data_IF_412595742865
#
_entry.id   IF_412595742865
#
_cell.length_a   1.000
_cell.length_b   1.000
_cell.length_c   1.000
_cell.angle_alpha   90.00
_cell.angle_beta   90.00
_cell.angle_gamma   90.00
#
_symmetry.space_group_name_H-M   'P 1'
#
loop_
_entity.id
_entity.type
_entity.pdbx_description
1 polymer ?
#
# COMPACT_ATOMS: atom_id res chain seq x y z
N UNK A 1 11.79 -5.63 10.44
CA UNK A 1 12.26 -5.52 9.03
C UNK A 1 12.70 -3.55 8.61
N UNK A 2 13.42 -3.83 7.60
CA UNK A 2 14.11 -2.32 7.22
C UNK A 2 12.59 -1.46 6.38
N UNK A 3 12.52 -0.61 6.03
CA UNK A 3 12.11 0.16 5.30
C UNK A 3 12.00 -0.41 3.84
N UNK A 4 11.16 -0.39 2.80
CA UNK A 4 11.37 -0.42 1.91
C UNK A 4 12.17 0.61 0.66
N UNK A 5 13.10 0.25 -0.45
CA UNK A 5 13.55 1.47 -0.86
C UNK A 5 12.91 2.03 -2.03
N UNK A 6 13.40 2.98 -2.67
CA UNK A 6 12.91 3.60 -4.22
C UNK A 6 13.88 2.83 -5.13
N UNK A 7 13.70 2.65 -5.96
CA UNK A 7 14.06 1.99 -7.45
C UNK A 7 14.37 0.47 -7.66
N UNK A 8 14.08 -0.38 -6.80
CA UNK A 8 14.20 -1.50 -6.73
C UNK A 8 12.92 -1.93 -7.73
N UNK A 9 13.05 -3.54 -7.92
CA UNK A 9 11.88 -4.21 -8.70
C UNK A 9 11.36 -5.31 -8.15
N UNK A 10 10.07 -5.34 -8.18
CA UNK A 10 8.83 -6.11 -6.90
C UNK A 10 8.31 -7.22 -8.29
N UNK A 11 8.68 -8.42 -7.67
CA UNK A 11 7.81 -9.53 -8.60
C UNK A 11 6.49 -9.75 -7.50
N UNK A 12 5.27 -9.00 -8.05
CA UNK A 12 3.87 -9.52 -7.59
C UNK A 12 3.24 -10.82 -7.80
N UNK A 13 3.19 -11.71 -7.10
CA UNK A 13 2.50 -12.68 -6.86
C UNK A 13 1.02 -12.50 -6.58
N UNK A 14 0.39 -14.36 -7.32
CA UNK A 14 -1.31 -14.16 -6.97
C UNK A 14 -1.14 -14.79 -5.85
N UNK A 15 -2.74 -14.68 -5.39
CA UNK A 15 -2.74 -16.36 -4.08
C UNK A 15 -2.81 -17.53 -4.14
N UNK A 16 -2.53 -17.87 -5.60
CA UNK A 16 -1.53 -19.22 -6.30
C UNK A 16 0.15 -19.21 -5.79
N UNK A 17 0.54 -18.23 -5.71
CA UNK A 17 2.15 -17.81 -5.85
C UNK A 17 2.52 -18.04 -7.16
N UNK A 18 1.70 -17.38 -8.26
CA UNK A 18 2.19 -17.34 -9.57
C UNK A 18 2.45 -16.05 -9.37
N UNK A 19 3.75 -15.61 -10.19
CA UNK A 19 3.87 -14.35 -10.76
C UNK A 19 3.18 -13.72 -11.90
N UNK A 20 2.63 -12.36 -11.61
CA UNK A 20 1.84 -12.27 -12.35
C UNK A 20 1.87 -10.70 -12.73
N UNK A 21 3.00 -9.91 -12.34
CA UNK A 21 3.81 -8.81 -12.43
C UNK A 21 5.08 -8.70 -11.93
N UNK A 22 5.89 -7.69 -12.80
CA UNK A 22 6.90 -6.89 -12.08
C UNK A 22 6.50 -5.07 -12.09
N UNK A 23 6.81 -5.13 -10.90
CA UNK A 23 6.81 -3.61 -10.68
C UNK A 23 8.43 -2.72 -10.55
N UNK A 24 8.28 -1.88 -10.93
CA UNK A 24 9.30 -0.81 -9.80
C UNK A 24 8.46 0.70 -9.07
N UNK A 25 9.18 0.51 -7.92
CA UNK A 25 9.31 1.22 -6.79
C UNK A 25 9.88 2.63 -7.44
N UNK A 26 8.89 3.46 -7.53
CA UNK A 26 9.59 5.28 -7.99
C UNK A 26 9.67 5.51 -6.41
N UNK A 27 9.05 5.90 -5.49
CA UNK A 27 9.08 6.70 -4.49
C UNK A 27 8.44 5.65 -3.22
N UNK A 28 9.00 6.19 -2.03
CA UNK A 28 8.88 5.59 -0.54
C UNK A 28 8.67 6.48 0.01
N UNK A 29 7.51 6.79 0.89
CA UNK A 29 8.04 7.50 1.87
C UNK A 29 6.74 7.25 2.85
N UNK A 30 6.82 7.38 4.55
CA UNK A 30 6.41 7.72 5.55
C UNK A 30 5.49 8.55 5.94
N UNK A 31 4.49 8.83 5.91
CA UNK A 31 3.21 10.00 6.25
C UNK A 31 2.33 9.09 7.72
N UNK A 32 1.97 10.00 8.60
CA UNK A 32 1.29 9.89 9.69
C UNK A 32 -0.42 9.12 8.80
N UNK A 33 -0.98 8.21 9.46
CA UNK A 33 -2.26 7.14 8.64
C UNK A 33 -3.61 8.66 9.08
N UNK A 34 -3.60 9.54 9.24
CA UNK A 34 -4.88 10.57 9.24
C UNK A 34 -4.73 11.05 8.05
N UNK A 35 -2.85 11.78 7.91
CA UNK A 35 -2.61 12.36 6.66
C UNK A 35 -2.51 11.70 5.46
N UNK A 36 -2.91 10.56 5.08
CA UNK A 36 -3.12 9.83 3.43
C UNK A 36 -4.53 10.90 2.69
N UNK A 37 -4.05 11.37 2.00
CA UNK A 37 -4.87 11.97 0.89
C UNK A 37 -5.58 11.06 -0.29
N UNK A 38 -7.15 11.46 -0.09
CA UNK A 38 -7.65 10.87 -1.23
C UNK A 38 -6.82 10.54 -2.73
N UNK A 39 -5.98 10.96 -3.05
CA UNK A 39 -5.25 11.50 -4.34
C UNK A 39 -4.13 10.07 -3.83
N UNK A 40 -3.68 9.59 -2.68
CA UNK A 40 -3.41 8.17 -2.57
C UNK A 40 -3.91 7.58 -2.50
N UNK A 41 -5.39 7.15 -1.44
CA UNK A 41 -6.11 6.32 -1.70
C UNK A 41 -6.81 6.10 -3.18
N UNK A 42 -7.27 6.75 -4.29
CA UNK A 42 -7.24 6.32 -5.32
C UNK A 42 -6.12 6.33 -5.82
N UNK A 43 -4.96 5.96 -5.59
CA UNK A 43 -4.28 5.65 -6.74
C UNK A 43 -4.06 4.20 -6.32
N UNK A 44 -4.09 3.84 -5.05
CA UNK A 44 -4.33 2.61 -4.67
C UNK A 44 -5.26 1.97 -5.10
N UNK A 45 -6.51 2.55 -5.59
CA UNK A 45 -7.49 1.78 -6.57
C UNK A 45 -8.77 0.71 -5.48
N UNK A 46 -8.29 0.65 -4.76
CA UNK A 46 -9.52 -0.42 -3.83
C UNK A 46 -10.54 0.32 -3.95
N UNK A 47 -11.75 -0.53 -3.56
CA UNK A 47 -13.14 -0.47 -3.47
C UNK A 47 -13.62 0.64 -4.15
N UNK A 48 -14.37 1.56 -3.84
CA UNK A 48 -14.64 2.70 -4.36
C UNK A 48 -13.52 3.56 -4.62
N UNK A 49 -12.73 3.62 -4.33
CA UNK A 49 -11.14 4.46 -4.33
C UNK A 49 -11.36 5.76 -3.62
N UNK A 50 -12.57 6.03 -2.49
CA UNK A 50 -12.61 7.05 -1.65
C UNK A 50 -11.94 7.09 -0.78
N UNK A 51 -11.32 8.16 0.15
CA UNK A 51 -10.70 8.25 0.86
C UNK A 51 -11.38 7.17 2.83
N UNK A 52 -12.53 7.73 2.80
CA UNK A 52 -13.43 7.29 3.59
C UNK A 52 -13.34 5.82 3.37
N UNK A 53 -13.37 4.42 2.55
CA UNK A 53 -13.42 3.02 2.27
C UNK A 53 -11.92 2.65 2.46
N UNK A 54 -11.32 3.67 2.26
CA UNK A 54 -9.44 3.23 2.33
C UNK A 54 -9.57 3.23 3.94
N UNK A 55 -9.91 4.42 4.68
CA UNK A 55 -9.51 4.30 6.05
C UNK A 55 -9.94 3.18 7.05
N UNK A 56 -11.45 2.76 6.26
CA UNK A 56 -12.37 2.26 7.34
C UNK A 56 -11.20 0.34 6.76
N UNK A 57 -11.04 0.10 5.85
CA UNK A 57 -10.25 -0.97 5.29
C UNK A 57 -8.96 -1.53 5.97
N UNK A 58 -8.66 -0.04 6.14
CA UNK A 58 -7.11 0.01 6.40
C UNK A 58 -7.10 0.00 8.14
N UNK A 59 -7.76 0.58 8.68
CA UNK A 59 -7.92 0.25 9.85
C UNK A 59 -8.44 -0.59 10.36
N UNK A 60 -9.21 -1.34 9.69
CA UNK A 60 -9.60 -2.81 10.32
C UNK A 60 -8.65 -3.98 9.98
N UNK A 61 -7.61 -3.59 8.88
CA UNK A 61 -6.17 -4.10 8.61
C UNK A 61 -5.15 -4.17 9.64
N UNK A 62 -5.05 -2.79 10.00
CA UNK A 62 -3.83 -2.39 10.69
C UNK A 62 -4.01 -3.07 12.25
N UNK A 63 -5.47 -2.77 12.72
CA UNK A 63 -5.74 -3.10 13.84
C UNK A 63 -5.47 -5.09 14.46
N UNK A 64 -5.62 -5.80 13.48
CA UNK A 64 -5.38 -6.93 13.42
C UNK A 64 -3.99 -7.07 13.39
N UNK A 65 -3.25 -6.57 12.21
CA UNK A 65 -1.82 -6.71 12.31
C UNK A 65 -1.02 -6.64 13.67
N UNK A 66 -1.91 -5.33 14.21
CA UNK A 66 -0.85 -4.75 15.57
C UNK A 66 -1.38 -5.86 16.48
N UNK A 67 -2.53 -6.01 16.73
CA UNK A 67 -2.50 -7.29 17.90
C UNK A 67 -2.50 -8.03 17.72
N UNK A 68 -2.21 -9.02 16.77
CA UNK A 68 -1.12 -10.09 16.35
C UNK A 68 0.07 -9.97 16.68
N UNK A 69 0.94 -8.60 16.56
CA UNK A 69 1.94 -8.38 17.45
C UNK A 69 2.05 -8.28 18.97
N UNK A 70 0.81 -8.07 19.37
CA UNK A 70 0.94 -7.72 20.94
C UNK A 70 0.58 -6.34 21.18
N UNK A 71 0.65 -5.17 20.09
CA UNK A 71 0.50 -4.15 20.22
C UNK A 71 -0.68 -3.20 19.53
N UNK A 72 -1.25 -2.05 20.07
CA UNK A 72 -2.69 -1.59 19.70
C UNK A 72 -2.68 -0.89 18.74
N UNK A 73 -2.95 -0.36 17.87
CA UNK A 73 -3.24 0.41 16.44
C UNK A 73 -4.04 1.50 17.11
N UNK A 74 -3.59 2.58 16.69
CA UNK A 74 -4.17 4.34 16.95
C UNK A 74 -4.05 5.25 15.66
N UNK A 75 -5.30 5.17 14.74
CA UNK A 75 -5.07 5.99 13.86
C UNK A 75 -4.12 7.43 14.09
N UNK A 76 -4.44 8.45 14.97
CA UNK A 76 -3.95 9.55 14.92
C UNK A 76 -2.51 9.50 15.34
N UNK A 77 -1.54 8.40 15.86
CA UNK A 77 -0.66 8.83 15.95
C UNK A 77 0.23 7.54 15.22
N UNK A 78 -0.44 6.47 14.55
CA UNK A 78 0.48 5.53 13.84
C UNK A 78 0.75 6.32 12.36
N UNK A 79 2.32 5.66 11.57
CA UNK A 79 2.49 6.10 10.36
C UNK A 79 2.35 4.91 9.74
N UNK A 80 1.92 5.02 8.39
CA UNK A 80 2.29 4.28 7.10
C UNK A 80 3.22 4.32 6.45
N UNK A 81 3.65 3.50 5.72
CA UNK A 81 4.64 3.42 4.61
C UNK A 81 4.01 3.73 3.45
N UNK A 82 4.25 4.44 2.49
CA UNK A 82 3.50 4.26 1.43
C UNK A 82 4.70 4.29 0.17
N UNK A 83 4.41 3.49 -0.78
CA UNK A 83 4.96 2.86 -2.04
C UNK A 83 4.44 3.11 -3.43
N UNK A 84 4.84 4.23 -4.09
CA UNK A 84 4.32 4.47 -4.93
C UNK A 84 5.20 3.83 -6.17
N UNK A 85 4.23 2.96 -7.22
CA UNK A 85 5.21 1.95 -7.91
C UNK A 85 4.56 1.68 -9.59
N UNK A 86 5.01 1.87 -10.48
CA UNK A 86 4.06 1.24 -12.09
C UNK A 86 4.54 -0.27 -12.53
N UNK A 87 3.66 -0.37 -13.16
CA UNK A 87 3.82 -1.95 -13.97
C UNK A 87 5.08 -1.75 -14.73
N UNK A 88 5.58 -2.98 -14.42
CA UNK A 88 6.67 -2.71 -15.89
C UNK A 88 6.88 -3.80 -17.06
N UNK A 89 5.70 -4.98 -16.15
CA UNK A 89 5.42 -6.29 -16.80
C UNK A 89 4.50 -6.81 -16.29
N UNK A 90 2.99 -7.16 -17.16
CA UNK A 90 3.28 -6.59 -18.66
C UNK A 90 2.59 -5.35 -18.75
N UNK A 91 3.52 -5.02 -19.86
CA UNK A 91 3.66 -3.34 -20.64
C UNK A 91 2.14 -3.37 -20.68
N UNK A 92 1.29 -2.46 -19.71
CA UNK A 92 -0.27 -1.94 -19.74
C UNK A 92 0.09 -0.73 -21.04
N UNK A 93 -0.02 -0.91 -22.22
CA UNK A 93 -0.31 -0.11 -23.08
C UNK A 93 -1.72 0.68 -22.61
N UNK A 94 -1.13 2.25 -21.98
CA UNK A 94 -2.33 2.85 -21.82
C UNK A 94 -2.87 3.60 -23.08
N UNK A 95 -4.32 2.93 -23.27
CA UNK A 95 -4.72 3.85 -24.18
C UNK A 95 -5.27 5.57 -24.16
#
# INVERSE_FOLDING_TARGET
DPLPNAGVYNIILNRADKPVALTFTDNVFVTPFMKVTADIAKREGEDDQSLASWREVHQAFFSREYQANGIQFDPESSMVVVEEFHTVYPVVQTR
#
